data_IF_329289599895
#
_entry.id   IF_329289599895
#
_cell.length_a   1.000
_cell.length_b   1.000
_cell.length_c   1.000
_cell.angle_alpha   90.00
_cell.angle_beta   90.00
_cell.angle_gamma   90.00
#
_symmetry.space_group_name_H-M   'P 1'
#
loop_
_entity.id
_entity.type
_entity.pdbx_description
1 polymer ?
#
# COMPACT_ATOMS: atom_id res chain seq x y z
N UNK A 1 4.07 2.81 13.90
CA UNK A 1 3.07 1.93 13.70
C UNK A 1 2.37 1.87 12.15
N UNK A 2 2.15 1.32 11.45
CA UNK A 2 1.15 1.15 10.74
C UNK A 2 0.36 0.05 11.24
N UNK A 3 -1.05 1.10 11.95
CA UNK A 3 -1.99 0.67 12.34
C UNK A 3 -2.85 0.56 10.88
N UNK A 4 -3.21 -1.11 11.19
CA UNK A 4 -4.40 -1.52 10.00
C UNK A 4 -5.53 -0.56 10.10
N UNK A 5 -5.89 0.03 10.88
CA UNK A 5 -7.55 1.08 11.36
C UNK A 5 -7.41 2.11 10.53
N UNK A 6 -6.29 2.72 10.54
CA UNK A 6 -6.15 4.11 10.03
C UNK A 6 -6.13 4.18 8.58
N UNK A 7 -5.44 3.12 7.94
CA UNK A 7 -5.17 2.33 6.32
C UNK A 7 -6.59 2.27 5.72
N UNK A 8 -7.15 1.42 6.65
CA UNK A 8 -8.41 1.12 6.32
C UNK A 8 -9.44 1.96 6.25
N UNK A 9 -9.52 3.42 7.12
CA UNK A 9 -10.17 4.00 7.45
C UNK A 9 -10.45 5.27 6.31
N UNK A 10 -8.77 5.35 6.01
CA UNK A 10 -8.60 6.55 4.40
C UNK A 10 -9.29 5.69 3.23
N UNK A 11 -9.27 4.35 3.33
CA UNK A 11 -9.51 4.00 1.85
C UNK A 11 -10.91 3.32 1.80
N UNK A 12 -11.29 3.74 3.08
CA UNK A 12 -13.16 3.39 2.84
C UNK A 12 -13.62 4.81 2.57
N UNK A 13 -12.97 5.76 2.84
CA UNK A 13 -13.07 7.45 2.57
C UNK A 13 -13.21 7.64 1.29
N UNK A 14 -12.21 7.47 0.24
CA UNK A 14 -11.65 7.13 -1.07
C UNK A 14 -12.65 6.66 -1.96
N UNK A 15 -13.73 5.60 -1.29
CA UNK A 15 -14.41 4.76 -1.91
C UNK A 15 -15.84 5.29 -1.59
N UNK A 16 -15.85 5.81 -0.37
CA UNK A 16 -17.05 7.14 -0.37
C UNK A 16 -16.86 7.57 -1.51
N UNK A 17 -15.89 8.67 -1.51
CA UNK A 17 -16.13 9.97 -2.64
C UNK A 17 -16.06 9.69 -3.92
N UNK A 18 -15.73 8.45 -4.55
CA UNK A 18 -15.84 8.48 -6.05
C UNK A 18 -16.79 7.79 -6.52
N UNK A 19 -17.87 7.34 -5.63
CA UNK A 19 -18.71 7.13 -6.01
C UNK A 19 -19.22 5.49 -6.48
N UNK A 20 -17.83 4.83 -6.15
CA UNK A 20 -17.65 3.62 -6.77
C UNK A 20 -18.84 2.48 -6.18
N UNK A 21 -19.00 1.68 -6.61
CA UNK A 21 -19.61 0.46 -6.60
C UNK A 21 -18.48 -0.91 -6.52
N UNK A 22 -17.59 -0.54 -5.93
CA UNK A 22 -16.21 -1.30 -5.47
C UNK A 22 -16.82 -1.94 -4.10
N UNK A 23 -16.57 -3.30 -4.23
CA UNK A 23 -16.83 -3.88 -3.11
C UNK A 23 -15.65 -4.20 -2.49
N UNK A 24 -14.27 -4.64 -2.96
CA UNK A 24 -13.00 -4.91 -2.38
C UNK A 24 -12.58 -3.18 -1.60
N UNK A 25 -12.15 -3.14 -0.79
CA UNK A 25 -11.89 -1.58 -0.13
C UNK A 25 -10.20 -1.69 -0.40
N UNK A 26 -9.62 -2.60 -0.32
CA UNK A 26 -7.94 -2.71 -0.65
C UNK A 26 -7.68 -3.61 -1.05
N UNK A 27 -6.37 -3.91 -1.97
CA UNK A 27 -5.62 -5.12 -2.17
C UNK A 27 -3.95 -5.36 -0.73
N UNK A 28 -4.00 -5.71 -0.60
CA UNK A 28 -2.99 -6.30 0.56
C UNK A 28 -1.32 -7.23 -0.42
N UNK A 29 -0.64 -6.49 -0.51
CA UNK A 29 0.68 -7.20 -1.13
C UNK A 29 1.39 -7.84 -0.24
N UNK A 30 2.33 -8.25 -0.25
CA UNK A 30 3.25 -9.02 0.78
C UNK A 30 4.11 -8.82 0.35
N UNK A 31 5.99 -8.79 0.08
CA UNK A 31 6.41 -8.86 -0.33
C UNK A 31 8.23 -8.95 0.61
N UNK A 32 8.50 -10.61 0.79
CA UNK A 32 9.85 -10.92 1.74
C UNK A 32 11.09 -10.75 0.72
N UNK A 33 11.99 -11.05 1.43
CA UNK A 33 12.92 -10.93 0.95
C UNK A 33 14.27 -11.84 2.04
N UNK A 34 15.03 -12.65 1.10
CA UNK A 34 15.62 -13.79 1.71
C UNK A 34 16.95 -13.12 2.67
N UNK A 35 16.89 -13.90 3.56
CA UNK A 35 17.82 -13.30 4.71
C UNK A 35 19.22 -12.99 4.30
N UNK A 36 19.79 -11.85 4.47
CA UNK A 36 20.42 -11.24 3.73
C UNK A 36 20.80 -10.38 2.51
N UNK A 37 19.65 -10.77 1.81
CA UNK A 37 19.33 -10.10 0.65
C UNK A 37 19.16 -8.54 0.51
N UNK A 38 18.64 -7.95 1.01
CA UNK A 38 18.55 -6.34 1.52
C UNK A 38 18.69 -5.96 2.94
N UNK A 39 18.96 -4.64 3.32
CA UNK A 39 19.05 -4.37 4.43
C UNK A 39 17.62 -3.39 4.06
N UNK A 40 16.76 -2.69 5.23
CA UNK A 40 15.75 -2.34 5.56
C UNK A 40 15.43 -1.07 4.67
N UNK A 41 16.76 -0.57 4.14
CA UNK A 41 16.41 0.84 3.58
C UNK A 41 16.30 0.42 2.31
N UNK A 42 16.96 -0.46 2.00
CA UNK A 42 17.03 -1.10 0.08
C UNK A 42 15.16 -1.86 -0.02
N UNK A 43 15.42 -2.38 0.94
CA UNK A 43 13.71 -3.25 1.07
C UNK A 43 12.66 -1.81 0.67
N UNK A 44 12.75 -0.99 1.68
CA UNK A 44 11.61 -0.06 1.17
C UNK A 44 11.54 0.96 0.18
N UNK A 45 12.66 1.25 -0.32
CA UNK A 45 13.49 1.94 -1.63
C UNK A 45 12.58 0.50 -3.05
N UNK A 46 12.91 -0.44 -2.88
CA UNK A 46 12.35 -1.42 -3.83
C UNK A 46 10.72 -1.33 -3.57
N UNK A 47 10.14 -0.99 -2.50
CA UNK A 47 8.67 -1.03 -2.01
C UNK A 47 8.12 -0.02 -2.52
N UNK A 48 8.68 1.16 -2.87
CA UNK A 48 8.44 2.64 -3.31
C UNK A 48 8.27 2.53 -4.64
N UNK A 49 9.39 2.35 -5.55
CA UNK A 49 9.63 2.08 -6.86
C UNK A 49 8.90 0.71 -7.64
N UNK A 50 8.34 -0.08 -6.39
CA UNK A 50 7.10 -1.05 -7.16
C UNK A 50 5.63 -0.51 -7.00
N UNK A 51 5.27 0.12 -6.19
CA UNK A 51 4.23 1.00 -5.54
C UNK A 51 3.92 2.08 -7.33
N UNK A 52 5.18 2.62 -7.46
CA UNK A 52 5.29 3.82 -8.27
C UNK A 52 4.96 3.21 -9.83
N UNK A 53 5.67 2.29 -9.84
CA UNK A 53 5.35 1.52 -10.95
C UNK A 53 3.91 1.11 -11.36
N UNK A 54 3.55 0.18 -10.35
CA UNK A 54 2.33 -0.61 -10.54
C UNK A 54 0.94 0.27 -10.16
N UNK A 55 0.94 1.05 -8.99
CA UNK A 55 0.34 2.34 -8.66
C UNK A 55 -0.14 3.54 -9.94
N UNK A 56 1.24 3.81 -9.77
CA UNK A 56 1.36 5.25 -10.58
C UNK A 56 0.74 6.22 -9.69
N UNK A 57 0.97 8.00 -9.91
CA UNK A 57 0.09 8.89 -9.10
C UNK A 57 -1.30 8.31 -9.00
N UNK A 58 -2.13 7.87 -9.64
CA UNK A 58 -3.45 7.47 -9.26
C UNK A 58 -4.31 6.75 -8.49
N UNK A 59 -3.23 5.85 -7.24
CA UNK A 59 -3.94 5.36 -6.46
C UNK A 59 -3.09 5.43 -5.05
N UNK A 60 -4.26 5.30 -3.93
CA UNK A 60 -3.02 5.74 -2.48
C UNK A 60 -2.76 4.60 -2.36
N UNK A 61 -1.82 4.24 -1.49
CA UNK A 61 -1.31 3.06 -0.80
C UNK A 61 -0.32 3.71 0.36
N UNK A 62 -0.29 2.26 1.63
CA UNK A 62 0.54 2.59 2.23
C UNK A 62 1.68 1.52 2.37
N UNK A 63 2.95 1.74 2.74
CA UNK A 63 3.97 1.00 2.56
C UNK A 63 4.57 0.55 4.18
N UNK A 64 4.61 -0.41 4.48
CA UNK A 64 5.17 -0.42 5.82
C UNK A 64 6.39 -1.54 5.45
N UNK A 65 7.50 -1.54 6.18
CA UNK A 65 8.74 -2.49 5.90
C UNK A 65 9.17 -2.83 7.17
N UNK A 66 9.08 -4.56 7.18
CA UNK A 66 9.09 -4.90 8.96
C UNK A 66 10.31 -5.91 8.78
N UNK A 67 10.96 -6.21 10.24
CA UNK A 67 12.16 -6.82 10.21
C UNK A 67 12.00 -7.77 11.76
N UNK A 68 10.70 -7.81 12.22
CA UNK A 68 10.26 -8.99 13.01
C UNK A 68 10.21 -10.36 13.01
N UNK A 69 10.59 -10.54 11.52
CA UNK A 69 10.71 -12.19 11.19
C UNK A 69 11.47 -13.07 11.37
N UNK A 70 12.51 -12.62 10.92
CA UNK A 70 14.42 -13.09 11.16
C UNK A 70 14.55 -13.30 9.41
N UNK A 71 13.49 -12.01 9.32
CA UNK A 71 13.44 -11.50 7.24
C UNK A 71 13.21 -10.45 7.32
N UNK A 72 13.36 -9.34 6.33
CA UNK A 72 12.84 -8.57 5.76
C UNK A 72 11.91 -8.57 4.50
N UNK A 73 10.28 -7.63 5.18
CA UNK A 73 9.34 -8.00 4.32
C UNK A 73 8.42 -6.56 4.39
N UNK A 74 8.04 -6.57 3.24
CA UNK A 74 7.06 -5.30 2.89
C UNK A 74 5.81 -5.44 2.95
N UNK A 75 4.76 -4.73 3.67
CA UNK A 75 3.24 -4.49 3.70
C UNK A 75 3.00 -3.50 2.78
N UNK A 76 2.68 -3.71 1.51
CA UNK A 76 1.94 -2.98 0.72
C UNK A 76 0.27 -2.63 0.77
N UNK A 77 -0.53 -2.01 1.16
CA UNK A 77 -1.63 -2.25 1.21
C UNK A 77 -2.22 -1.12 0.17
N UNK A 78 -2.97 -0.99 -1.21
CA UNK A 78 -3.81 -0.08 -2.17
C UNK A 78 -5.29 -0.11 -2.03
N UNK A 79 -5.52 1.46 -2.30
CA UNK A 79 -6.94 1.46 -2.29
C UNK A 79 -7.11 0.83 -3.61
N UNK A 80 -8.84 0.04 -3.93
CA UNK A 80 -9.75 -0.71 -4.85
C UNK A 80 -9.35 0.60 -5.93
N UNK A 81 -9.43 1.61 -5.86
CA UNK A 81 -10.11 3.02 -6.67
C UNK A 81 -9.65 3.53 -6.81
N UNK A 82 -9.11 4.66 -8.01
CA UNK A 82 -8.20 5.80 -8.47
C UNK A 82 -9.04 6.99 -7.46
N UNK A 83 -8.34 7.93 -7.14
CA UNK A 83 -8.17 9.10 -6.38
C UNK A 83 -8.51 9.88 -8.01
N UNK A 84 -9.84 9.90 -8.24
CA UNK A 84 -11.21 10.80 -8.76
C UNK A 84 -11.66 11.91 -7.68
N UNK A 85 -11.20 12.90 -7.61
CA UNK A 85 -12.20 14.12 -6.90
C UNK A 85 -12.87 14.37 -8.40
N UNK A 86 -14.58 14.27 -8.14
CA UNK A 86 -15.46 14.56 -8.74
C UNK A 86 -15.36 16.10 -8.99
N UNK A 87 -14.39 16.98 -10.01
CA UNK A 87 -14.60 18.67 -9.89
C UNK A 87 -15.76 19.38 -10.22
N UNK A 88 -17.16 18.37 -9.38
CA UNK A 88 -18.11 19.46 -9.48
C UNK A 88 -18.78 19.13 -8.27
#
# INVERSE_FOLDING_TARGET
MCSKDFASEEMLQTIKESNSKATVLARHLIKSFAPGEVNPIKAHEIGMELCKKILKEDYEFVLATHIDRGHIHNHIICASIRYEVNPF
#
